data_IF_600632450402
#
_entry.id   IF_600632450402
#
_cell.length_a   1.000
_cell.length_b   1.000
_cell.length_c   1.000
_cell.angle_alpha   90.00
_cell.angle_beta   90.00
_cell.angle_gamma   90.00
#
_symmetry.space_group_name_H-M   'P 1'
#
loop_
_entity.id
_entity.type
_entity.pdbx_description
1 polymer ?
#
# COMPACT_ATOMS: atom_id res chain seq x y z
N UNK A 1 11.66 25.27 -33.56
CA UNK A 1 11.97 24.49 -32.55
C UNK A 1 13.20 23.71 -32.33
N UNK A 2 13.49 22.82 -34.05
CA UNK A 2 14.35 22.23 -35.04
C UNK A 2 15.97 23.20 -34.74
N UNK A 3 15.77 24.10 -34.94
CA UNK A 3 17.33 25.11 -34.84
C UNK A 3 18.05 25.30 -33.49
N UNK A 4 17.08 25.29 -32.68
CA UNK A 4 17.22 25.97 -31.07
C UNK A 4 18.41 24.69 -30.64
N UNK A 5 16.92 23.34 -31.07
CA UNK A 5 18.43 21.84 -30.58
C UNK A 5 19.30 21.87 -30.70
N UNK A 6 19.47 22.55 -32.43
CA UNK A 6 21.10 21.57 -33.52
C UNK A 6 21.97 22.65 -32.82
N UNK A 7 21.66 24.08 -32.59
CA UNK A 7 22.46 25.00 -31.89
C UNK A 7 22.80 24.76 -30.37
N UNK A 8 22.43 23.55 -29.29
CA UNK A 8 22.82 23.33 -28.52
C UNK A 8 23.63 22.21 -28.13
N UNK A 9 23.08 21.27 -29.35
CA UNK A 9 23.74 19.90 -29.86
C UNK A 9 23.91 19.60 -31.29
N UNK A 10 25.42 19.71 -31.35
CA UNK A 10 25.36 20.10 -32.71
C UNK A 10 25.79 18.36 -33.51
N UNK A 11 25.63 17.33 -32.87
CA UNK A 11 25.76 16.31 -33.19
C UNK A 11 24.22 15.42 -33.09
N UNK A 12 23.00 16.17 -32.62
CA UNK A 12 21.74 15.89 -32.88
C UNK A 12 21.01 15.90 -34.69
N UNK A 13 20.75 14.28 -34.94
CA UNK A 13 20.36 13.88 -36.12
C UNK A 13 18.98 14.64 -36.10
N UNK A 14 18.55 15.06 -37.65
CA UNK A 14 17.53 15.13 -37.86
C UNK A 14 16.08 14.47 -37.03
N UNK A 15 16.46 13.41 -36.76
CA UNK A 15 14.95 12.57 -36.49
C UNK A 15 15.17 12.74 -34.80
N UNK A 16 15.91 13.77 -33.65
CA UNK A 16 16.42 13.88 -32.10
C UNK A 16 17.22 12.98 -31.84
N UNK A 17 18.18 12.11 -32.63
CA UNK A 17 19.13 11.11 -31.76
C UNK A 17 20.16 11.83 -31.97
N UNK A 18 20.85 11.32 -30.84
CA UNK A 18 22.53 11.56 -30.61
C UNK A 18 23.43 10.11 -29.76
N UNK A 19 24.47 10.12 -30.13
CA UNK A 19 24.99 8.97 -29.57
C UNK A 19 25.59 9.63 -27.86
N UNK A 20 25.10 9.29 -26.99
CA UNK A 20 25.38 9.54 -25.97
C UNK A 20 26.81 8.42 -25.17
N UNK A 21 27.53 8.61 -24.12
CA UNK A 21 28.54 8.16 -23.33
C UNK A 21 27.86 7.73 -22.49
N UNK A 22 28.36 6.51 -21.84
CA UNK A 22 27.82 5.93 -20.39
C UNK A 22 29.00 7.11 -19.85
N UNK A 23 27.63 8.04 -18.26
CA UNK A 23 28.34 8.31 -17.50
C UNK A 23 29.31 7.65 -16.50
N UNK A 24 29.11 6.12 -16.42
CA UNK A 24 30.43 5.26 -15.55
C UNK A 24 31.39 5.19 -16.09
N UNK A 25 31.09 4.67 -17.68
CA UNK A 25 32.09 3.93 -18.37
C UNK A 25 32.96 4.71 -19.14
N UNK A 26 32.39 6.01 -19.33
CA UNK A 26 32.76 6.25 -20.56
C UNK A 26 32.91 6.29 -22.17
N UNK A 27 32.43 5.35 -22.35
CA UNK A 27 32.18 4.33 -23.40
C UNK A 27 31.06 5.05 -24.39
N UNK A 28 31.01 4.81 -25.77
CA UNK A 28 29.64 5.16 -26.67
C UNK A 28 28.47 3.82 -26.50
N UNK A 29 27.54 4.27 -26.07
CA UNK A 29 26.45 3.62 -26.15
C UNK A 29 26.25 3.16 -27.84
N UNK A 30 25.98 1.86 -27.77
CA UNK A 30 25.85 0.65 -28.99
C UNK A 30 24.93 1.42 -30.24
N UNK A 31 23.85 1.82 -29.86
CA UNK A 31 22.91 3.00 -30.28
C UNK A 31 22.40 4.01 -30.66
N UNK A 32 22.28 5.04 -31.50
CA UNK A 32 22.05 6.69 -30.84
C UNK A 32 20.76 6.39 -29.79
N UNK A 33 20.72 7.78 -29.36
CA UNK A 33 18.71 7.17 -28.01
C UNK A 33 18.75 8.47 -28.39
N UNK A 34 17.21 8.76 -28.57
CA UNK A 34 16.50 10.26 -28.54
C UNK A 34 16.70 10.90 -27.56
N UNK A 35 17.06 12.13 -27.51
CA UNK A 35 17.04 13.32 -26.91
C UNK A 35 15.63 14.54 -26.85
N UNK A 36 15.25 15.05 -25.91
CA UNK A 36 14.32 15.80 -26.41
C UNK A 36 14.14 16.63 -24.82
N UNK A 37 13.16 17.76 -24.83
CA UNK A 37 12.80 18.37 -23.56
C UNK A 37 11.71 17.62 -23.28
N UNK A 38 11.48 17.38 -22.01
CA UNK A 38 10.14 16.82 -21.05
C UNK A 38 9.69 17.30 -20.31
N UNK A 39 8.54 17.77 -20.24
CA UNK A 39 7.57 18.95 -19.08
C UNK A 39 7.37 17.79 -17.79
N UNK A 40 8.37 18.12 -17.11
CA UNK A 40 7.81 17.51 -15.76
C UNK A 40 7.28 18.10 -14.65
N UNK A 41 6.37 17.47 -13.86
CA UNK A 41 5.63 18.25 -12.90
C UNK A 41 6.26 17.48 -11.40
N UNK A 42 5.92 18.43 -10.52
CA UNK A 42 6.01 18.04 -9.32
C UNK A 42 4.24 17.26 -8.52
N UNK A 43 4.04 16.53 -8.37
CA UNK A 43 2.60 16.34 -7.80
C UNK A 43 2.45 16.51 -6.52
N UNK A 44 1.52 16.82 -6.05
CA UNK A 44 1.24 17.16 -4.49
C UNK A 44 0.58 15.99 -3.76
N UNK A 45 1.15 14.75 -4.21
CA UNK A 45 1.14 13.88 -3.34
C UNK A 45 2.35 13.86 -2.64
N UNK A 46 1.88 14.16 -1.25
CA UNK A 46 3.02 14.30 -0.23
C UNK A 46 2.86 13.21 0.01
N UNK A 47 3.65 12.12 1.22
CA UNK A 47 3.92 10.77 2.26
C UNK A 47 3.20 11.23 3.16
N UNK A 48 3.39 12.19 3.83
CA UNK A 48 2.67 12.97 4.84
C UNK A 48 1.05 12.48 5.04
N UNK A 49 0.22 12.94 3.81
CA UNK A 49 -1.01 13.18 3.50
C UNK A 49 -1.32 11.44 3.84
N UNK A 50 -0.55 10.71 3.26
CA UNK A 50 -1.03 8.93 2.80
C UNK A 50 -0.24 8.21 3.90
N UNK A 51 0.52 8.88 4.31
CA UNK A 51 0.80 7.64 5.68
C UNK A 51 -0.17 7.71 7.04
N UNK A 52 -0.85 6.30 7.37
CA UNK A 52 -1.27 6.12 8.21
C UNK A 52 -1.20 4.77 9.00
N UNK A 53 -1.21 4.81 9.98
CA UNK A 53 -0.96 3.65 11.12
C UNK A 53 -2.22 3.68 11.74
N UNK A 54 -2.77 2.61 12.59
CA UNK A 54 -3.55 1.99 13.88
C UNK A 54 -3.47 1.19 14.55
N UNK A 55 -3.92 1.34 15.84
CA UNK A 55 -3.65 0.02 16.63
C UNK A 55 -4.96 0.02 17.30
N UNK A 56 -5.61 0.83 18.14
CA UNK A 56 -6.81 1.23 18.05
C UNK A 56 -7.09 2.29 17.91
N UNK A 57 -8.48 2.93 17.71
CA UNK A 57 -9.28 4.07 17.55
C UNK A 57 -10.84 3.67 17.37
N UNK A 58 -11.35 5.05 16.82
CA UNK A 58 -13.20 4.68 16.70
C UNK A 58 -13.64 3.41 16.12
N UNK A 59 -14.98 2.60 16.47
CA UNK A 59 -15.47 1.98 16.01
C UNK A 59 -17.30 2.40 15.69
N UNK A 60 -17.76 1.60 14.74
CA UNK A 60 -19.00 2.18 14.53
C UNK A 60 -19.95 1.25 15.21
N UNK A 61 -20.73 2.69 15.36
CA UNK A 61 -21.67 1.92 16.74
C UNK A 61 -22.75 1.12 16.18
N UNK A 62 -22.81 0.74 15.75
CA UNK A 62 -24.17 -0.43 15.04
C UNK A 62 -23.02 -1.78 14.24
N UNK A 63 -22.39 -1.69 13.90
CA UNK A 63 -21.79 -2.76 13.36
C UNK A 63 -20.27 -3.26 14.17
N UNK A 64 -20.04 -2.05 15.09
CA UNK A 64 -18.63 -2.49 15.55
C UNK A 64 -17.27 -2.77 15.28
N UNK A 65 -17.32 -2.34 13.51
CA UNK A 65 -16.00 -2.48 12.82
C UNK A 65 -15.54 -1.00 12.74
N UNK A 66 -14.27 -1.44 13.03
CA UNK A 66 -13.19 -0.15 12.64
C UNK A 66 -13.94 0.75 11.07
N UNK A 67 -13.88 2.14 11.76
CA UNK A 67 -14.20 3.09 10.84
C UNK A 67 -13.35 3.45 9.82
N UNK A 68 -13.49 3.69 8.28
CA UNK A 68 -12.65 4.04 7.51
C UNK A 68 -12.14 5.17 7.35
N UNK A 69 -10.53 5.39 6.71
CA UNK A 69 -10.18 7.07 6.09
C UNK A 69 -9.46 7.40 7.53
N UNK A 70 -8.30 7.68 6.94
CA UNK A 70 -7.02 8.55 7.56
C UNK A 70 -7.61 9.51 8.52
N UNK A 71 -8.62 10.44 8.07
CA UNK A 71 -8.85 11.68 8.75
C UNK A 71 -10.03 11.12 9.94
N UNK A 72 -10.51 9.61 10.40
CA UNK A 72 -11.48 9.01 11.41
C UNK A 72 -10.45 8.50 11.97
N UNK A 73 -9.17 7.92 12.00
CA UNK A 73 -7.78 6.83 12.35
C UNK A 73 -8.74 5.70 12.46
N UNK A 74 -9.15 5.77 10.88
CA UNK A 74 -9.92 4.19 10.62
C UNK A 74 -9.17 3.34 10.18
N UNK A 75 -9.35 2.06 9.99
CA UNK A 75 -8.12 1.00 9.82
C UNK A 75 -8.65 0.62 8.05
N UNK A 76 -7.56 -0.01 7.19
CA UNK A 76 -7.77 -0.59 6.02
C UNK A 76 -8.91 -1.40 5.64
N UNK A 77 -9.47 -1.71 4.84
CA UNK A 77 -10.23 -2.26 4.30
C UNK A 77 -9.73 -3.55 3.91
N UNK A 78 -9.68 -4.79 4.54
CA UNK A 78 -9.31 -6.07 4.17
C UNK A 78 -11.04 -6.78 3.09
N UNK A 79 -10.45 -6.45 1.62
CA UNK A 79 -11.40 -7.17 0.97
C UNK A 79 -11.38 -8.49 0.49
N UNK A 80 -12.64 -8.79 -0.31
CA UNK A 80 -12.91 -9.87 -1.29
C UNK A 80 -11.52 -10.68 -1.20
N UNK A 81 -10.95 -9.88 -2.24
CA UNK A 81 -9.64 -10.21 -2.89
C UNK A 81 -7.91 -10.59 -2.01
N UNK A 82 -8.52 -9.72 -0.74
CA UNK A 82 -7.56 -9.78 0.38
C UNK A 82 -7.72 -11.20 1.22
N UNK A 83 -9.08 -11.68 0.90
CA UNK A 83 -9.33 -13.10 1.68
C UNK A 83 -8.99 -14.24 0.82
N UNK A 84 -9.15 -13.89 -0.09
CA UNK A 84 -8.44 -15.44 -1.52
C UNK A 84 -6.96 -15.41 -1.55
N UNK A 85 -6.44 -14.25 -1.17
CA UNK A 85 -5.28 -14.15 -0.68
C UNK A 85 -4.37 -15.21 0.23
N UNK A 86 -4.88 -14.73 1.73
CA UNK A 86 -5.04 -15.73 2.52
C UNK A 86 -5.32 -17.17 2.56
N UNK A 87 -6.50 -17.40 1.80
CA UNK A 87 -6.89 -18.94 1.28
C UNK A 87 -6.24 -19.44 0.66
N UNK A 88 -5.47 -19.06 -0.34
CA UNK A 88 -4.63 -19.69 -1.67
C UNK A 88 -2.97 -19.60 -0.30
N UNK A 89 -2.62 -19.19 0.70
CA UNK A 89 -1.67 -19.69 1.64
C UNK A 89 -2.49 -20.43 2.43
N UNK A 90 -3.05 -20.51 2.73
CA UNK A 90 -3.54 -21.58 3.48
C UNK A 90 -3.63 -20.91 5.13
N UNK A 91 -3.51 -20.04 5.46
CA UNK A 91 -3.53 -19.37 6.72
C UNK A 91 -4.83 -19.10 7.24
N UNK A 92 -5.42 -19.80 7.29
CA UNK A 92 -6.95 -19.99 8.09
C UNK A 92 -6.83 -19.60 9.44
N UNK A 93 -6.04 -19.53 10.14
CA UNK A 93 -6.06 -18.56 11.72
C UNK A 93 -5.41 -17.31 11.50
N UNK A 94 -5.18 -17.14 10.52
CA UNK A 94 -4.62 -15.25 10.63
C UNK A 94 -5.92 -14.71 9.96
N UNK A 95 -7.03 -15.67 8.88
CA UNK A 95 -8.03 -14.93 8.44
C UNK A 95 -9.51 -15.24 9.60
N UNK A 96 -9.35 -15.63 10.39
CA UNK A 96 -10.18 -16.13 11.56
C UNK A 96 -9.43 -14.92 12.64
N UNK A 97 -8.60 -14.33 12.39
CA UNK A 97 -8.23 -13.07 13.39
C UNK A 97 -8.58 -12.22 12.80
N UNK A 98 -8.55 -12.04 11.67
CA UNK A 98 -9.17 -10.69 10.82
C UNK A 98 -10.23 -10.38 10.54
N UNK A 99 -11.22 -11.74 10.79
CA UNK A 99 -12.36 -11.29 10.55
C UNK A 99 -13.21 -11.58 11.85
N UNK A 100 -12.54 -11.33 13.22
CA UNK A 100 -13.33 -11.36 14.80
C UNK A 100 -13.06 -10.67 15.65
N UNK A 101 -11.33 -10.67 16.24
CA UNK A 101 -10.51 -9.96 17.06
C UNK A 101 -10.12 -8.62 15.99
N UNK A 102 -10.01 -8.57 15.18
CA UNK A 102 -9.08 -7.11 14.77
C UNK A 102 -10.56 -6.55 13.87
N UNK A 103 -12.06 -7.09 14.00
CA UNK A 103 -13.13 -6.37 13.76
C UNK A 103 -14.47 -6.08 14.15
N UNK A 104 -14.93 -7.30 14.44
CA UNK A 104 -16.20 -6.82 15.28
C UNK A 104 -16.48 -7.78 16.69
N UNK A 105 -15.65 -8.67 16.88
CA UNK A 105 -15.62 -9.53 17.83
C UNK A 105 -15.09 -8.70 19.37
N UNK A 106 -16.14 -7.83 20.18
CA UNK A 106 -16.16 -6.81 21.00
C UNK A 106 -15.44 -7.52 22.55
N UNK A 107 -15.71 -8.71 22.79
CA UNK A 107 -15.61 -9.56 24.28
C UNK A 107 -13.98 -10.11 23.59
N UNK A 108 -13.79 -10.56 22.23
CA UNK A 108 -12.60 -11.26 21.69
C UNK A 108 -11.20 -9.83 22.07
N UNK A 109 -11.17 -8.64 21.63
CA UNK A 109 -10.75 -7.98 21.77
C UNK A 109 -10.15 -6.92 23.13
N UNK A 110 -11.61 -7.31 23.65
CA UNK A 110 -11.26 -6.61 25.04
C UNK A 110 -10.03 -7.36 26.00
N UNK A 111 -10.28 -8.63 25.76
CA UNK A 111 -9.43 -10.08 26.14
C UNK A 111 -7.85 -9.88 25.51
N UNK A 112 -8.25 -9.73 24.84
CA UNK A 112 -7.14 -9.65 23.86
C UNK A 112 -5.97 -8.07 24.43
N UNK A 113 -6.64 -7.03 24.35
CA UNK A 113 -5.91 -6.33 24.64
C UNK A 113 -5.46 -6.16 26.39
N UNK A 114 -6.45 -6.82 27.19
CA UNK A 114 -5.67 -7.19 28.84
C UNK A 114 -4.87 -8.12 28.55
N UNK A 115 -4.49 -9.26 28.05
CA UNK A 115 -3.65 -9.77 27.83
C UNK A 115 -2.25 -9.31 27.04
N UNK A 116 -2.52 -8.72 26.17
CA UNK A 116 -1.06 -7.57 25.65
C UNK A 116 -0.47 -7.00 26.43
N UNK A 117 -1.11 -6.01 27.53
CA UNK A 117 -0.87 -5.41 28.45
C UNK A 117 -0.45 -5.80 29.15
N UNK A 118 -0.96 -7.16 29.85
CA UNK A 118 -0.35 -8.42 31.09
C UNK A 118 0.81 -8.76 30.41
N UNK A 119 1.52 -9.35 29.32
CA UNK A 119 2.61 -9.54 28.40
C UNK A 119 2.15 -11.30 28.35
N UNK A 120 0.73 -11.60 28.69
CA UNK A 120 0.68 -12.90 28.80
C UNK A 120 0.37 -13.34 26.97
N UNK A 121 0.48 -15.13 26.52
CA UNK A 121 0.03 -15.24 25.57
C UNK A 121 -1.31 -14.82 24.80
N UNK A 122 -1.63 -14.82 23.50
CA UNK A 122 -2.99 -14.47 23.02
C UNK A 122 -3.90 -15.50 22.72
N UNK A 123 -5.00 -15.17 23.17
CA UNK A 123 -6.12 -16.33 23.30
C UNK A 123 -6.67 -16.72 21.70
N UNK A 124 -7.09 -17.65 21.54
CA UNK A 124 -7.66 -18.35 20.25
C UNK A 124 -8.90 -17.22 19.57
N UNK A 125 -8.94 -16.92 18.63
CA UNK A 125 -9.87 -16.09 17.66
C UNK A 125 -10.84 -16.61 18.47
N UNK A 126 -11.85 -16.20 18.50
CA UNK A 126 -13.02 -16.42 18.54
C UNK A 126 -13.93 -16.96 17.07
N UNK A 127 -15.26 -17.70 16.73
CA UNK A 127 -16.16 -17.78 15.97
C UNK A 127 -16.61 -16.37 15.49
N UNK A 128 -16.72 -16.20 14.23
CA UNK A 128 -17.62 -14.70 13.57
C UNK A 128 -19.39 -15.35 14.46
N UNK A 129 -19.84 -14.12 14.64
CA UNK A 129 -21.24 -14.09 15.15
C UNK A 129 -21.89 -14.40 13.59
N UNK A 130 -21.42 -14.21 12.60
CA UNK A 130 -22.59 -14.69 10.78
C UNK A 130 -22.40 -16.26 10.68
N UNK A 131 -21.42 -17.14 11.51
CA UNK A 131 -21.04 -18.42 11.27
C UNK A 131 -21.76 -19.20 12.39
N UNK A 132 -22.23 -18.55 13.79
CA UNK A 132 -22.87 -19.05 14.48
C UNK A 132 -24.65 -19.36 13.36
N UNK A 133 -25.00 -18.27 13.01
CA UNK A 133 -26.15 -18.43 12.38
C UNK A 133 -26.18 -18.64 11.35
N UNK A 134 -25.65 -19.62 10.82
CA UNK A 134 -25.10 -20.20 9.77
C UNK A 134 -25.42 -22.21 9.99
N UNK A 135 -24.66 -22.26 11.25
CA UNK A 135 -24.61 -23.59 12.19
C UNK A 135 -25.54 -23.54 13.07
#
# INVERSE_FOLDING_TARGET
MKELATRKYPDLTEDGMIALRDGRTGELMEKKVTIGCMYMLKLIHFVDDKIHARSTGPYSLITQQPLGGKAQFGGQRFGEMEVWALEGYGAANVLQEMLTVKSDDIRGRDKTYERIVKGQSLVKSGVPESFRVMY
#
